data_IF_429309701733
#
_entry.id   IF_429309701733
#
_cell.length_a   1.000
_cell.length_b   1.000
_cell.length_c   1.000
_cell.angle_alpha   90.00
_cell.angle_beta   90.00
_cell.angle_gamma   90.00
#
_symmetry.space_group_name_H-M   'P 1'
#
loop_
_entity.id
_entity.type
_entity.pdbx_description
1 polymer ?
#
# COMPACT_ATOMS: atom_id res chain seq x y z
N UNK A 1 -18.36 4.47 -33.20
CA UNK A 1 -17.97 4.74 -32.07
C UNK A 1 -16.87 4.79 -31.85
N UNK A 2 -16.46 5.60 -30.55
CA UNK A 2 -14.43 6.12 -30.36
C UNK A 2 -14.49 4.46 -29.42
N UNK A 3 -12.99 4.89 -30.11
CA UNK A 3 -12.65 3.46 -28.62
C UNK A 3 -11.30 3.88 -28.05
N UNK A 4 -10.99 3.60 -26.89
CA UNK A 4 -9.69 3.73 -25.73
C UNK A 4 -9.02 3.17 -25.52
N UNK A 5 -7.79 2.58 -24.98
CA UNK A 5 -7.26 1.84 -24.48
C UNK A 5 -6.88 2.57 -22.64
N UNK A 6 -6.46 1.37 -22.08
CA UNK A 6 -6.52 2.03 -20.10
C UNK A 6 -5.40 1.19 -19.70
N UNK A 7 -4.37 1.89 -19.39
CA UNK A 7 -3.27 1.53 -18.86
C UNK A 7 -3.28 1.84 -17.21
N UNK A 8 -2.70 0.77 -16.30
CA UNK A 8 -3.41 0.98 -14.92
C UNK A 8 -2.05 0.96 -14.55
N UNK A 9 -1.61 1.63 -13.64
CA UNK A 9 -0.05 1.46 -12.89
C UNK A 9 -0.53 1.17 -11.28
N UNK A 10 0.06 0.56 -10.27
CA UNK A 10 -0.09 0.47 -9.11
C UNK A 10 0.88 1.06 -8.60
N UNK A 11 0.93 1.77 -7.46
CA UNK A 11 2.40 2.45 -6.81
C UNK A 11 2.36 2.55 -5.20
N UNK A 12 2.95 1.89 -4.65
CA UNK A 12 3.21 2.02 -3.14
C UNK A 12 3.10 4.04 -2.96
N UNK A 13 2.15 4.10 -1.90
CA UNK A 13 2.58 5.10 -1.18
C UNK A 13 4.31 5.53 -0.98
N UNK A 14 4.82 6.32 -0.61
CA UNK A 14 6.23 7.10 -0.16
C UNK A 14 7.30 5.80 -0.53
N UNK A 15 6.94 4.79 -1.40
CA UNK A 15 7.56 3.39 -1.22
C UNK A 15 8.23 3.43 -2.94
N UNK A 16 9.10 2.76 -3.47
CA UNK A 16 9.28 2.34 -4.49
C UNK A 16 8.99 1.26 -5.04
N UNK A 17 8.29 0.21 -3.64
CA UNK A 17 8.13 -1.09 -4.07
C UNK A 17 6.71 -1.56 -3.54
N UNK A 18 5.71 -2.30 -4.02
CA UNK A 18 4.77 -2.78 -3.75
C UNK A 18 4.77 -3.96 -3.19
N UNK A 19 6.24 -5.10 -3.12
CA UNK A 19 6.38 -6.23 -2.39
C UNK A 19 6.23 -7.30 -3.80
N UNK A 20 6.58 -8.44 -3.15
CA UNK A 20 6.60 -9.87 -3.75
C UNK A 20 4.98 -9.73 -4.53
N UNK A 21 4.05 -9.53 -3.32
CA UNK A 21 2.32 -9.72 -3.73
C UNK A 21 2.03 -8.80 -4.95
N UNK A 22 3.00 -8.15 -5.34
CA UNK A 22 2.42 -7.12 -6.29
C UNK A 22 2.77 -7.62 -7.74
N UNK A 23 3.52 -8.65 -7.75
CA UNK A 23 3.65 -9.21 -8.64
C UNK A 23 2.99 -10.70 -9.00
N UNK A 24 2.04 -11.33 -7.99
CA UNK A 24 1.20 -12.08 -7.98
C UNK A 24 -0.11 -11.95 -8.65
N UNK A 25 0.22 -11.80 -9.90
CA UNK A 25 -0.56 -11.37 -10.98
C UNK A 25 -1.88 -12.21 -10.78
N UNK A 26 -1.92 -13.67 -10.47
CA UNK A 26 -2.93 -14.16 -10.28
C UNK A 26 -4.05 -13.99 -9.26
N UNK A 27 -3.78 -12.88 -8.57
CA UNK A 27 -4.31 -12.50 -7.55
C UNK A 27 -4.59 -11.11 -7.59
N UNK A 28 -4.38 -10.15 -8.47
CA UNK A 28 -4.28 -8.65 -8.72
C UNK A 28 -5.72 -8.74 -9.75
N UNK A 29 -6.59 -8.94 -9.28
CA UNK A 29 -7.77 -8.47 -10.07
C UNK A 29 -7.88 -6.43 -9.85
N UNK A 30 -7.87 -6.11 -11.58
CA UNK A 30 -7.99 -4.82 -11.78
C UNK A 30 -9.56 -4.92 -12.65
N UNK A 31 -10.92 -4.43 -11.74
CA UNK A 31 -12.04 -4.01 -12.70
C UNK A 31 -12.45 -2.47 -13.24
N UNK A 32 -13.06 -2.43 -14.49
CA UNK A 32 -13.35 -0.90 -14.61
C UNK A 32 -14.64 -1.05 -14.82
N UNK A 33 -15.52 -0.14 -14.26
CA UNK A 33 -16.65 0.04 -14.80
C UNK A 33 -17.34 1.50 -15.51
N UNK A 34 -18.22 1.37 -15.85
CA UNK A 34 -18.71 2.03 -16.79
C UNK A 34 -20.03 2.66 -17.55
N UNK A 35 -20.69 3.58 -18.12
CA UNK A 35 -22.02 3.10 -18.85
C UNK A 35 -22.39 1.62 -19.79
N UNK A 36 -21.06 1.80 -20.51
CA UNK A 36 -20.77 0.45 -21.65
C UNK A 36 -20.83 -0.59 -21.00
N UNK A 37 -20.80 -1.05 -19.69
CA UNK A 37 -20.35 -2.38 -19.04
C UNK A 37 -19.25 -2.39 -17.56
N UNK A 38 -18.78 -3.63 -17.49
CA UNK A 38 -17.67 -3.92 -16.86
C UNK A 38 -16.79 -4.75 -17.36
N UNK A 39 -15.59 -4.63 -17.51
CA UNK A 39 -14.78 -5.67 -17.57
C UNK A 39 -13.52 -6.00 -16.22
N UNK A 40 -12.69 -6.86 -16.58
CA UNK A 40 -11.51 -6.80 -16.06
C UNK A 40 -10.75 -6.74 -17.01
N UNK A 41 -9.22 -6.01 -16.20
CA UNK A 41 -8.12 -5.14 -17.07
C UNK A 41 -6.93 -6.47 -16.33
N UNK A 42 -6.61 -7.30 -17.33
CA UNK A 42 -5.32 -8.40 -17.44
C UNK A 42 -3.90 -7.61 -16.53
N UNK A 43 -3.28 -8.01 -15.30
CA UNK A 43 -2.69 -7.36 -14.71
C UNK A 43 -1.26 -7.95 -15.23
N UNK A 44 -0.53 -7.41 -16.27
CA UNK A 44 0.55 -8.42 -16.95
C UNK A 44 1.78 -8.43 -16.26
N UNK A 45 2.42 -9.37 -15.33
CA UNK A 45 3.88 -9.98 -15.19
C UNK A 45 4.89 -10.40 -15.98
N UNK A 46 5.64 -10.10 -16.93
CA UNK A 46 6.63 -10.80 -17.66
C UNK A 46 8.14 -10.75 -16.63
N UNK A 47 8.56 -11.74 -17.10
CA UNK A 47 10.19 -11.87 -16.38
C UNK A 47 11.16 -10.74 -15.85
N UNK A 48 11.00 -9.53 -16.75
CA UNK A 48 12.01 -8.57 -16.82
C UNK A 48 11.09 -7.39 -16.35
N UNK A 49 9.61 -7.33 -15.71
CA UNK A 49 8.80 -6.45 -15.34
C UNK A 49 9.53 -5.94 -13.62
N UNK A 50 9.26 -4.86 -13.46
CA UNK A 50 9.67 -4.02 -12.19
C UNK A 50 9.02 -2.59 -11.86
N UNK A 51 9.13 -2.40 -10.96
CA UNK A 51 7.92 -0.83 -10.16
C UNK A 51 7.94 0.28 -11.00
N UNK A 52 9.32 0.16 -12.16
CA UNK A 52 9.55 1.68 -12.86
C UNK A 52 11.23 2.12 -12.36
N UNK A 53 10.87 3.48 -12.90
CA UNK A 53 12.45 3.94 -12.38
C UNK A 53 12.49 5.32 -11.07
N UNK A 54 13.38 5.66 -10.65
CA UNK A 54 14.07 6.53 -9.51
C UNK A 54 14.29 7.41 -10.38
N UNK A 55 13.53 8.53 -10.40
CA UNK A 55 13.97 9.88 -11.17
C UNK A 55 13.71 10.86 -9.93
N UNK A 56 15.06 11.84 -9.88
CA UNK A 56 14.60 12.95 -8.80
C UNK A 56 13.41 14.19 -9.71
N UNK A 57 13.24 14.16 -11.36
CA UNK A 57 12.15 14.71 -11.83
C UNK A 57 11.13 13.89 -11.66
N UNK A 58 9.79 14.57 -11.89
CA UNK A 58 8.64 14.55 -11.97
C UNK A 58 8.12 14.44 -13.50
N UNK A 59 7.32 13.34 -14.01
CA UNK A 59 7.04 13.33 -15.28
C UNK A 59 6.15 13.06 -15.40
N UNK A 60 5.27 14.00 -16.54
CA UNK A 60 3.84 13.40 -16.76
C UNK A 60 3.68 12.16 -17.03
N UNK A 61 2.69 11.63 -16.53
CA UNK A 61 2.52 9.96 -17.02
C UNK A 61 3.38 9.53 -15.96
N UNK A 62 4.21 10.02 -14.89
CA UNK A 62 4.99 9.43 -13.82
C UNK A 62 3.95 8.43 -12.77
N UNK A 63 4.48 7.04 -12.34
CA UNK A 63 3.28 6.04 -11.88
C UNK A 63 2.54 6.88 -10.56
N UNK A 64 3.29 8.41 -9.85
CA UNK A 64 2.78 8.66 -9.37
C UNK A 64 3.00 10.47 -8.74
N UNK A 65 2.01 11.29 -7.78
CA UNK A 65 2.48 12.50 -7.59
C UNK A 65 3.14 12.20 -6.17
N UNK A 66 3.45 11.64 -5.71
CA UNK A 66 3.83 10.98 -4.58
C UNK A 66 5.32 10.88 -4.84
N UNK A 67 5.93 11.58 -3.83
CA UNK A 67 7.81 11.59 -3.61
C UNK A 67 7.77 10.38 -2.84
N UNK A 68 9.40 9.81 -3.51
CA UNK A 68 10.02 8.73 -2.96
C UNK A 68 11.07 9.32 -2.39
N UNK A 69 11.04 8.97 -1.04
CA UNK A 69 12.43 9.50 -0.14
C UNK A 69 13.64 8.58 -0.12
N UNK A 70 14.73 8.73 -1.05
CA UNK A 70 15.74 7.77 -1.38
C UNK A 70 17.00 8.29 0.01
N UNK A 71 16.89 7.45 0.94
CA UNK A 71 18.51 7.84 1.63
C UNK A 71 19.70 7.99 0.83
N UNK A 72 20.35 9.12 1.55
CA UNK A 72 22.02 9.33 1.14
C UNK A 72 22.47 8.34 1.53
N UNK A 73 23.64 7.83 1.11
CA UNK A 73 25.40 6.81 2.00
C UNK A 73 25.54 7.44 3.31
N UNK A 74 25.36 9.30 3.27
CA UNK A 74 26.30 9.98 4.17
C UNK A 74 25.32 10.34 5.16
N UNK A 75 25.43 10.16 6.55
CA UNK A 75 25.29 10.10 7.93
C UNK A 75 24.89 12.10 7.59
N UNK A 76 23.40 11.86 8.49
CA UNK A 76 23.18 13.67 8.76
C UNK A 76 23.07 14.04 7.31
N UNK A 77 22.67 13.87 5.92
CA UNK A 77 21.96 14.53 4.98
C UNK A 77 20.75 14.00 4.96
N UNK A 78 19.80 15.35 4.56
CA UNK A 78 18.35 14.85 4.23
C UNK A 78 18.13 13.54 2.69
N UNK A 79 17.54 13.24 2.93
CA UNK A 79 17.00 12.34 2.01
C UNK A 79 16.67 13.12 0.85
N UNK A 80 16.96 12.29 -0.39
CA UNK A 80 16.95 12.45 -1.83
C UNK A 80 15.32 12.38 -2.21
N UNK A 81 14.58 13.55 -2.41
CA UNK A 81 13.25 13.68 -3.24
C UNK A 81 13.11 12.91 -4.76
N UNK A 82 12.58 11.76 -5.02
CA UNK A 82 12.71 11.62 -6.21
C UNK A 82 10.79 10.79 -6.53
N UNK A 83 11.03 10.41 -7.90
CA UNK A 83 9.20 9.76 -8.09
C UNK A 83 9.86 8.69 -8.94
N UNK A 84 8.69 7.87 -8.80
CA UNK A 84 8.42 6.52 -9.67
C UNK A 84 8.16 6.91 -10.73
N UNK A 85 8.63 6.84 -11.88
CA UNK A 85 8.31 6.88 -13.35
C UNK A 85 8.66 5.33 -14.10
N UNK A 86 7.27 5.33 -15.03
CA UNK A 86 7.34 4.28 -15.74
C UNK A 86 8.23 4.35 -16.74
N UNK A 87 8.82 3.12 -16.96
CA UNK A 87 9.48 2.41 -18.24
C UNK A 87 8.76 1.12 -18.88
N UNK A 88 9.30 0.75 -19.83
CA UNK A 88 8.78 -0.36 -20.75
C UNK A 88 8.84 -1.51 -19.84
N UNK A 89 9.33 -1.96 -18.78
CA UNK A 89 9.45 -3.06 -18.32
C UNK A 89 8.04 -2.72 -16.61
N UNK A 90 7.59 -1.67 -16.65
CA UNK A 90 7.01 -1.43 -15.19
C UNK A 90 5.65 -2.18 -15.73
N UNK A 91 5.43 -3.14 -14.14
CA UNK A 91 4.52 -3.82 -13.89
C UNK A 91 2.87 -3.03 -14.36
N UNK A 92 2.41 -3.30 -15.18
CA UNK A 92 0.65 -2.23 -15.65
C UNK A 92 -0.43 -3.96 -15.74
N UNK A 93 -1.76 -3.27 -15.52
CA UNK A 93 -2.91 -3.12 -15.95
C UNK A 93 -3.05 -2.76 -17.66
N UNK A 94 -3.03 -3.38 -18.50
CA UNK A 94 -3.68 -3.09 -19.88
C UNK A 94 -5.16 -3.90 -20.37
N UNK A 95 -5.82 -2.46 -20.38
CA UNK A 95 -7.17 -3.02 -21.11
C UNK A 95 -6.98 -3.64 -22.50
N UNK A 96 -8.20 -4.81 -22.91
CA UNK A 96 -8.22 -4.81 -24.71
C UNK A 96 -9.37 -3.48 -24.71
N UNK A 97 -8.72 -2.77 -26.18
CA UNK A 97 -9.45 -1.69 -26.36
C UNK A 97 -10.91 -1.60 -26.09
N UNK A 98 -11.65 -0.65 -25.41
CA UNK A 98 -12.94 -0.55 -25.23
C UNK A 98 -13.45 0.48 -26.30
N UNK A 99 -15.12 0.54 -26.03
CA UNK A 99 -16.11 1.22 -26.48
C UNK A 99 -15.87 3.02 -25.51
N UNK A 100 -15.86 3.89 -26.20
CA UNK A 100 -16.45 5.20 -25.24
C UNK A 100 -17.54 5.63 -25.38
N UNK A 101 -18.26 5.98 -24.35
CA UNK A 101 -19.17 6.66 -24.13
C UNK A 101 -19.75 7.85 -25.03
N UNK A 102 -20.96 8.14 -25.64
CA UNK A 102 -21.06 9.36 -26.38
C UNK A 102 -20.92 10.86 -26.07
N UNK A 103 -20.81 10.99 -24.81
CA UNK A 103 -20.59 12.33 -23.96
C UNK A 103 -19.84 11.96 -22.35
N UNK A 104 -19.13 12.57 -21.92
CA UNK A 104 -17.92 12.79 -21.47
C UNK A 104 -19.38 12.35 -19.69
N UNK A 105 -18.02 11.21 -18.92
CA UNK A 105 -19.17 10.82 -17.92
C UNK A 105 -17.46 10.28 -16.81
N UNK A 106 -18.59 10.07 -15.45
CA UNK A 106 -17.08 9.35 -14.58
C UNK A 106 -17.66 7.99 -14.37
N UNK A 107 -16.29 7.27 -14.89
CA UNK A 107 -16.16 5.65 -15.12
C UNK A 107 -15.65 5.77 -13.11
N UNK A 108 -15.50 4.37 -12.91
CA UNK A 108 -15.06 3.52 -11.78
C UNK A 108 -14.08 2.23 -11.70
N UNK A 109 -12.58 2.97 -11.26
CA UNK A 109 -11.89 1.44 -11.75
C UNK A 109 -11.85 0.77 -10.08
N UNK A 110 -11.69 -0.23 -10.15
CA UNK A 110 -11.23 -0.64 -8.70
C UNK A 110 -10.50 -1.90 -9.12
N UNK A 111 -9.27 -1.73 -7.82
CA UNK A 111 -8.48 -2.95 -7.64
C UNK A 111 -8.27 -3.33 -6.62
N UNK A 112 -8.38 -4.72 -6.41
CA UNK A 112 -7.93 -6.40 -5.63
C UNK A 112 -6.64 -6.44 -5.76
N UNK A 113 -6.22 -6.06 -3.97
CA UNK A 113 -4.67 -6.43 -4.01
C UNK A 113 -4.32 -7.76 -3.14
N UNK A 114 -3.35 -8.46 -2.75
CA UNK A 114 -3.37 -9.85 -1.98
C UNK A 114 -2.84 -9.31 -0.64
N UNK A 115 -2.95 -8.75 0.51
CA UNK A 115 -2.36 -9.03 1.25
C UNK A 115 -1.49 -9.64 1.49
N UNK A 116 -0.28 -9.78 2.75
CA UNK A 116 0.52 -10.91 3.13
C UNK A 116 -0.33 -11.40 4.52
N UNK A 117 -1.40 -10.62 4.74
CA UNK A 117 -2.35 -11.36 6.06
C UNK A 117 -3.25 -12.48 4.97
N UNK A 118 -3.75 -12.58 3.95
CA UNK A 118 -4.03 -13.55 3.09
C UNK A 118 -5.42 -12.72 2.74
N UNK A 119 -5.59 -11.26 3.22
CA UNK A 119 -7.00 -10.99 2.76
C UNK A 119 -6.84 -10.01 1.27
N UNK A 120 -7.75 -9.34 0.64
CA UNK A 120 -7.38 -8.81 -0.55
C UNK A 120 -7.93 -6.85 0.04
N UNK A 121 -6.91 -5.66 -0.01
CA UNK A 121 -6.77 -4.57 0.18
C UNK A 121 -7.56 -3.95 -1.02
N UNK A 122 -8.73 -3.68 -1.10
CA UNK A 122 -9.51 -3.16 -2.03
C UNK A 122 -9.29 -1.56 -1.99
N UNK A 123 -9.15 -0.89 -3.51
CA UNK A 123 -9.14 0.24 -3.49
C UNK A 123 -10.16 0.59 -4.77
N UNK A 124 -10.68 1.91 -4.75
CA UNK A 124 -11.33 2.43 -5.89
C UNK A 124 -11.25 3.52 -6.10
N UNK A 125 -11.42 4.06 -7.02
CA UNK A 125 -10.93 5.53 -8.15
C UNK A 125 -11.63 5.99 -9.18
N UNK A 126 -12.31 7.37 -8.87
CA UNK A 126 -13.03 7.91 -10.42
C UNK A 126 -12.09 8.40 -11.43
N UNK A 127 -12.58 7.80 -12.67
CA UNK A 127 -12.17 7.95 -14.05
C UNK A 127 -13.24 8.79 -14.91
N UNK A 128 -12.24 10.05 -15.04
CA UNK A 128 -13.38 10.68 -16.34
C UNK A 128 -13.20 10.52 -17.52
N UNK A 129 -14.17 10.00 -18.25
CA UNK A 129 -14.04 9.63 -19.63
C UNK A 129 -14.49 10.74 -20.61
N UNK A 130 -13.65 10.94 -21.54
CA UNK A 130 -14.09 12.10 -22.81
C UNK A 130 -13.87 11.66 -24.08
N UNK A 131 -14.80 11.40 -24.83
CA UNK A 131 -14.70 10.54 -25.70
C UNK A 131 -14.25 11.01 -26.85
N UNK A 132 -13.39 11.88 -26.78
CA UNK A 132 -12.04 12.27 -28.06
C UNK A 132 -10.46 11.72 -27.16
N UNK A 133 -10.72 11.17 -25.64
CA UNK A 133 -9.48 10.44 -25.41
C UNK A 133 -9.24 9.61 -25.86
N UNK A 134 -8.53 8.78 -26.22
CA UNK A 134 -8.34 7.32 -26.88
C UNK A 134 -7.11 6.44 -25.64
N UNK A 135 -6.18 7.52 -25.00
CA UNK A 135 -5.32 6.90 -23.97
C UNK A 135 -5.77 6.82 -22.71
N UNK A 136 -5.81 6.70 -21.97
CA UNK A 136 -6.02 6.84 -20.37
C UNK A 136 -5.06 5.96 -19.13
N UNK A 137 -3.98 6.90 -18.74
CA UNK A 137 -2.86 6.29 -18.19
C UNK A 137 -3.59 6.57 -16.55
N UNK A 138 -3.36 5.74 -16.04
CA UNK A 138 -4.38 5.94 -14.44
C UNK A 138 -2.69 5.11 -13.70
N UNK A 139 -2.38 5.70 -12.02
CA UNK A 139 -2.04 5.06 -11.03
C UNK A 139 -2.96 5.02 -9.29
N UNK A 140 -3.60 3.97 -9.16
CA UNK A 140 -3.73 3.27 -8.13
C UNK A 140 -2.58 3.95 -7.06
N UNK A 141 -2.91 4.35 -6.01
CA UNK A 141 -2.05 4.95 -4.93
C UNK A 141 -2.50 3.54 -3.82
N UNK A 142 -1.84 2.87 -3.43
CA UNK A 142 -1.27 1.38 -3.05
C UNK A 142 -1.13 2.06 -0.96
N UNK A 143 -1.86 2.02 0.01
CA UNK A 143 -0.87 1.96 1.21
C UNK A 143 0.15 1.36 1.76
N UNK A 144 1.29 2.38 1.63
CA UNK A 144 2.57 1.12 2.16
C UNK A 144 3.02 0.79 3.20
N UNK A 145 2.35 0.13 3.52
CA UNK A 145 1.96 -0.39 4.88
C UNK A 145 1.48 -1.29 5.29
N UNK A 146 1.88 -2.36 5.70
CA UNK A 146 1.65 -3.94 5.96
C UNK A 146 1.20 -4.20 7.48
N UNK A 147 0.59 -4.49 8.06
CA UNK A 147 0.13 -4.98 9.83
C UNK A 147 0.17 -6.12 9.56
N UNK A 148 1.04 -7.10 10.29
CA UNK A 148 0.87 -8.52 10.67
C UNK A 148 0.99 -8.84 11.95
N UNK A 149 -0.25 -10.24 12.43
CA UNK A 149 -0.21 -10.54 13.75
C UNK A 149 0.93 -11.03 14.49
N UNK A 150 1.32 -10.79 15.28
CA UNK A 150 2.14 -11.36 16.44
C UNK A 150 1.22 -12.39 17.19
N UNK A 151 0.67 -13.20 16.96
CA UNK A 151 -0.12 -14.10 17.50
C UNK A 151 0.17 -15.28 18.65
N UNK A 152 -0.48 -15.56 19.24
CA UNK A 152 -1.70 -15.06 20.03
C UNK A 152 -1.04 -13.22 21.21
N UNK A 153 -1.88 -12.79 21.21
CA UNK A 153 -1.74 -11.79 22.31
C UNK A 153 -1.06 -12.54 23.78
N UNK A 154 -0.37 -12.52 24.74
CA UNK A 154 0.43 -13.28 25.67
C UNK A 154 -0.53 -12.39 26.69
N UNK A 155 -0.84 -13.07 27.94
CA UNK A 155 -1.57 -12.60 29.06
C UNK A 155 -1.56 -11.06 29.63
N UNK A 156 -0.56 -10.42 29.07
CA UNK A 156 -0.80 -8.88 29.53
C UNK A 156 0.16 -7.88 28.46
N UNK A 157 0.44 -8.69 27.23
CA UNK A 157 0.66 -7.81 25.97
C UNK A 157 0.08 -8.13 24.32
N UNK A 158 0.09 -6.74 23.57
CA UNK A 158 -0.46 -6.76 22.34
C UNK A 158 0.71 -6.93 21.62
N UNK A 159 0.81 -7.00 20.20
CA UNK A 159 1.81 -6.73 19.54
C UNK A 159 1.49 -6.93 18.05
N UNK A 160 2.31 -6.08 17.50
CA UNK A 160 1.75 -6.48 15.69
C UNK A 160 3.30 -6.41 15.30
N UNK A 161 3.24 -6.53 13.90
CA UNK A 161 4.76 -6.36 13.32
C UNK A 161 4.23 -4.94 11.92
N UNK A 162 4.86 -4.00 11.87
CA UNK A 162 4.94 -3.23 11.00
C UNK A 162 5.98 -3.41 10.07
N UNK A 163 5.33 -3.62 8.65
CA UNK A 163 6.30 -4.08 7.82
C UNK A 163 5.66 -2.79 6.38
N UNK A 164 6.97 -2.51 5.71
CA UNK A 164 6.68 -1.61 4.80
C UNK A 164 6.51 -2.82 3.38
N UNK A 165 5.15 -2.59 2.57
CA UNK A 165 4.75 -3.39 1.10
C UNK A 165 6.14 -4.21 0.79
N UNK A 166 6.97 -3.38 0.72
CA UNK A 166 8.42 -3.79 0.00
C UNK A 166 9.05 -5.44 1.05
N UNK A 167 8.37 -5.55 2.35
CA UNK A 167 8.79 -6.01 2.60
C UNK A 167 9.98 -6.06 3.78
N UNK A 168 10.54 -4.64 3.43
CA UNK A 168 11.35 -4.12 4.25
C UNK A 168 10.69 -4.06 5.96
N UNK A 169 12.10 -4.34 6.78
CA UNK A 169 11.79 -4.04 7.88
C UNK A 169 12.20 -2.79 8.47
N UNK A 170 10.97 -1.88 10.08
CA UNK A 170 11.15 -1.20 10.78
C UNK A 170 12.47 -1.80 12.02
N UNK A 171 14.02 -0.53 11.97
CA UNK A 171 14.45 -1.36 12.98
C UNK A 171 15.51 -0.01 13.19
N UNK A 172 16.67 -0.04 14.51
CA UNK A 172 17.42 0.71 15.00
C UNK A 172 18.61 -0.06 14.69
N UNK A 173 19.59 1.25 14.51
CA UNK A 173 21.05 1.09 14.03
C UNK A 173 21.19 0.11 12.56
N UNK A 174 21.82 0.84 11.64
CA UNK A 174 22.23 0.40 10.31
C UNK A 174 22.59 -1.00 9.91
N UNK A 175 23.38 -1.21 8.62
CA UNK A 175 22.90 0.20 7.24
C UNK A 175 21.47 -0.46 6.47
N UNK A 176 20.58 -1.61 6.69
CA UNK A 176 19.90 -2.19 5.57
C UNK A 176 18.38 -1.81 6.19
N UNK A 177 18.16 -1.28 7.39
CA UNK A 177 16.89 -0.80 7.07
C UNK A 177 16.48 0.86 7.14
N UNK A 178 15.75 1.56 6.42
CA UNK A 178 15.42 2.95 5.92
C UNK A 178 14.57 3.47 6.73
N UNK A 179 14.02 2.59 7.69
CA UNK A 179 12.78 2.81 8.21
C UNK A 179 12.92 2.71 9.73
N UNK A 180 13.38 3.79 10.50
CA UNK A 180 13.62 4.25 11.91
C UNK A 180 12.03 3.66 12.28
N UNK A 181 11.97 3.21 13.74
CA UNK A 181 10.21 3.03 14.47
C UNK A 181 10.50 4.35 14.63
N UNK A 182 11.14 5.43 14.33
CA UNK A 182 10.68 7.41 15.28
C UNK A 182 9.63 7.56 14.67
N UNK A 183 9.76 6.70 13.21
CA UNK A 183 9.14 7.54 11.37
C UNK A 183 7.96 6.86 11.92
N UNK A 184 7.28 5.89 12.77
CA UNK A 184 6.41 5.48 13.06
C UNK A 184 5.13 5.70 14.17
N UNK A 185 3.77 5.82 13.95
CA UNK A 185 3.26 6.09 15.26
C UNK A 185 2.06 4.87 14.82
N UNK A 186 1.99 3.92 16.01
CA UNK A 186 1.23 2.54 15.93
C UNK A 186 0.63 2.70 17.07
N UNK A 187 -0.84 2.46 16.74
CA UNK A 187 -1.48 2.36 18.15
C UNK A 187 -2.97 0.83 17.92
N UNK A 188 -3.27 0.89 18.81
CA UNK A 188 -4.19 -0.41 18.78
C UNK A 188 -5.41 0.04 19.67
N UNK A 189 -7.08 0.43 19.23
CA UNK A 189 -7.81 -0.12 19.31
C UNK A 189 -8.45 -1.19 20.29
N UNK A 190 -8.50 -1.47 21.44
CA UNK A 190 -8.78 -2.56 21.97
C UNK A 190 -10.80 -3.02 22.37
N UNK A 191 -10.85 -3.95 22.11
CA UNK A 191 -12.18 -3.60 23.19
C UNK A 191 -12.16 -5.52 23.64
N UNK A 192 -13.19 -4.65 24.73
CA UNK A 192 -12.81 -6.37 25.81
C UNK A 192 -14.21 -6.77 25.96
N UNK A 193 -14.75 -7.89 26.71
CA UNK A 193 -15.56 -8.92 26.41
C UNK A 193 -16.65 -8.26 27.35
N UNK A 194 -16.57 -6.57 27.89
CA UNK A 194 -18.06 -5.87 28.80
C UNK A 194 -18.09 -5.10 27.46
N UNK A 195 -17.62 -4.61 25.72
CA UNK A 195 -17.59 -3.80 25.50
C UNK A 195 -17.11 -2.46 25.63
N UNK A 196 -16.50 -2.34 26.61
CA UNK A 196 -15.37 -1.28 26.99
C UNK A 196 -14.30 -1.42 25.63
N UNK A 197 -13.78 -0.10 25.28
CA UNK A 197 -12.74 0.38 23.81
C UNK A 197 -11.75 1.34 24.42
N UNK A 198 -10.31 0.84 24.56
CA UNK A 198 -9.77 1.53 25.08
C UNK A 198 -8.17 1.67 24.03
N UNK A 199 -7.24 2.59 23.98
CA UNK A 199 -6.90 3.00 23.14
C UNK A 199 -5.37 2.87 23.67
N UNK A 200 -4.46 2.43 23.10
CA UNK A 200 -3.14 2.06 23.56
C UNK A 200 -2.26 2.59 22.29
N UNK A 201 -0.96 3.15 22.83
CA UNK A 201 -0.10 3.28 21.97
C UNK A 201 0.95 2.54 22.06
N UNK A 202 1.42 1.61 20.74
CA UNK A 202 2.07 0.73 20.78
C UNK A 202 4.06 1.23 20.67
N UNK A 203 4.47 0.57 21.62
CA UNK A 203 6.25 1.23 21.54
C UNK A 203 7.33 -0.17 20.49
N UNK A 204 8.21 0.62 19.71
CA UNK A 204 8.94 -0.53 19.08
C UNK A 204 9.69 -1.01 20.06
N UNK A 205 9.94 -2.71 19.80
CA UNK A 205 10.45 -3.65 20.47
C UNK A 205 12.08 -3.59 20.00
N UNK A 206 12.88 -3.18 20.51
CA UNK A 206 14.48 -2.91 20.61
C UNK A 206 15.32 -4.24 20.41
N UNK A 207 14.50 -5.11 21.21
CA UNK A 207 15.18 -6.38 21.62
C UNK A 207 15.08 -7.24 20.24
N UNK A 208 13.76 -7.46 19.80
CA UNK A 208 14.09 -8.20 18.85
C UNK A 208 14.39 -7.22 17.46
N UNK A 209 14.34 -5.94 17.04
CA UNK A 209 14.81 -5.26 16.54
C UNK A 209 14.08 -5.43 14.83
N UNK A 210 13.05 -6.59 15.00
CA UNK A 210 12.26 -7.05 13.80
C UNK A 210 10.82 -6.08 13.12
N UNK A 211 10.84 -5.35 13.64
CA UNK A 211 9.58 -4.63 13.04
C UNK A 211 7.95 -4.58 13.75
N UNK A 212 8.88 -5.34 14.96
CA UNK A 212 7.65 -5.50 15.86
C UNK A 212 7.27 -4.10 16.95
N UNK A 213 6.01 -3.80 17.24
CA UNK A 213 5.49 -2.89 18.08
C UNK A 213 4.85 -3.43 18.77
N UNK A 214 5.03 -3.17 20.33
CA UNK A 214 4.43 -3.89 21.62
C UNK A 214 3.63 -3.02 22.58
N UNK A 215 2.36 -3.40 23.26
CA UNK A 215 2.32 -2.55 24.66
C UNK A 215 1.43 -3.60 25.57
N UNK A 216 1.59 -3.38 26.77
CA UNK A 216 1.02 -3.75 27.98
C UNK A 216 -0.22 -3.35 27.64
N UNK A 217 -1.38 -4.54 28.17
CA UNK A 217 -2.90 -4.45 28.13
C UNK A 217 -3.18 -5.04 29.42
N UNK A 218 -3.45 -4.08 30.36
CA UNK A 218 -4.49 -4.80 31.39
C UNK A 218 -5.23 -5.91 30.72
N UNK A 219 -5.98 -6.88 32.03
CA UNK A 219 -7.17 -7.57 31.81
C UNK A 219 -6.71 -8.26 30.13
N UNK A 220 -6.07 -8.87 29.61
CA UNK A 220 -5.59 -9.45 28.09
C UNK A 220 -6.95 -10.63 28.11
N UNK A 221 -6.98 -11.06 28.62
CA UNK A 221 -8.14 -12.43 29.11
C UNK A 221 -9.26 -11.69 29.21
N UNK A 222 -9.63 -11.02 28.78
CA UNK A 222 -10.97 -9.94 28.62
C UNK A 222 -11.09 -9.59 27.18
N UNK A 223 -10.05 -9.42 26.46
CA UNK A 223 -9.83 -8.82 25.13
C UNK A 223 -11.26 -9.74 24.10
N UNK A 224 -11.78 -8.94 23.55
CA UNK A 224 -12.61 -9.53 22.70
C UNK A 224 -11.86 -8.94 20.67
N UNK A 225 -11.33 -7.73 20.78
CA UNK A 225 -11.03 -8.07 19.18
C UNK A 225 -10.09 -6.87 19.68
N UNK A 226 -9.09 -6.81 18.38
CA UNK A 226 -8.21 -5.37 18.45
C UNK A 226 -8.02 -5.05 16.89
N UNK A 227 -7.90 -3.35 16.90
CA UNK A 227 -8.03 -3.46 15.54
C UNK A 227 -6.55 -2.30 16.05
N UNK A 228 -5.41 -2.41 15.31
CA UNK A 228 -4.20 -1.98 15.18
C UNK A 228 -4.16 -0.67 13.84
N UNK A 229 -3.39 0.09 14.01
CA UNK A 229 -2.89 1.00 13.19
C UNK A 229 -1.41 1.44 13.29
N UNK A 230 -1.24 1.28 12.16
CA UNK A 230 0.12 2.23 11.93
C UNK A 230 -0.07 3.46 10.88
N UNK A 231 0.87 4.09 11.30
CA UNK A 231 1.29 5.47 10.33
C UNK A 231 2.83 5.86 10.28
N UNK A 232 3.17 6.64 9.05
CA UNK A 232 4.14 6.26 9.22
C UNK A 232 4.28 8.28 8.80
N UNK A 233 5.21 8.91 9.54
CA UNK A 233 5.26 9.99 9.36
C UNK A 233 5.58 11.21 7.72
N UNK A 234 6.97 10.48 7.76
CA UNK A 234 7.33 11.03 6.57
C UNK A 234 6.90 10.72 5.37
N UNK A 235 6.03 9.74 4.90
CA UNK A 235 5.51 9.63 3.71
C UNK A 235 3.86 9.77 3.75
N UNK A 236 3.37 9.86 5.03
CA UNK A 236 1.81 9.95 5.49
C UNK A 236 1.01 8.37 4.79
N UNK A 237 2.32 7.48 5.01
CA UNK A 237 1.90 6.05 4.37
C UNK A 237 1.14 5.70 5.70
N UNK A 238 -0.49 4.55 5.46
CA UNK A 238 -1.09 4.12 6.62
C UNK A 238 -1.25 2.61 6.62
N UNK A 239 -1.13 1.48 7.58
CA UNK A 239 -2.03 0.35 7.23
C UNK A 239 -2.98 0.03 8.84
N UNK A 240 -3.52 -0.79 8.43
CA UNK A 240 -4.74 -1.53 9.54
C UNK A 240 -4.87 -2.78 9.33
N UNK A 241 -4.64 -3.04 10.89
CA UNK A 241 -5.29 -4.74 11.30
C UNK A 241 -6.26 -4.85 12.52
N UNK A 242 -7.34 -5.95 12.51
CA UNK A 242 -7.73 -6.17 13.12
C UNK A 242 -8.08 -7.92 13.46
N UNK A 243 -7.62 -7.90 14.69
CA UNK A 243 -7.79 -9.12 15.20
C UNK A 243 -9.12 -9.54 15.94
N UNK A 244 -9.80 -10.76 16.00
CA UNK A 244 -10.90 -10.91 16.87
C UNK A 244 -10.70 -12.44 17.49
N UNK A 245 -10.95 -12.74 18.77
CA UNK A 245 -10.38 -14.02 19.19
C UNK A 245 -11.84 -14.78 19.48
#
# INVERSE_FOLDING_TARGET
>A
MKTANLFVYLQALGGKFLGPNAYDNANIKVSFQYSGGQFEIPYQVIASTNDGVISPTFTAGSSSPMPILTPTSEAGQNPSVNYLTANINTIMGLSNTFSLPASPELATLTVSIPTPSGENLSLSQGVWLIPEQQFYKITVIVPGLLLEPNTPPSNAEISVFVKMMCGCKVSVNLPTSFWSPSDFMVNASVTFNDGTTQQYALSFDNTSNDSLFIADVPNASQIQSINFYAQQNSTGNYGSFSYTK
#
